data_IF_618321653537
#
_entry.id   IF_618321653537
#
_cell.length_a   1.000
_cell.length_b   1.000
_cell.length_c   1.000
_cell.angle_alpha   90.00
_cell.angle_beta   90.00
_cell.angle_gamma   90.00
#
_symmetry.space_group_name_H-M   'P 1'
#
loop_
_entity.id
_entity.type
_entity.pdbx_description
1 polymer ?
#
# COMPACT_ATOMS: atom_id res chain seq x y z
N UNK A 1 -18.38 -1.75 2.55
CA UNK A 1 -17.19 -1.38 3.18
C UNK A 1 -16.59 -0.44 2.83
N UNK A 2 -15.95 0.71 3.59
CA UNK A 2 -16.50 2.31 3.50
C UNK A 2 -14.96 2.26 2.74
N UNK A 3 -14.50 2.17 1.79
CA UNK A 3 -13.38 3.17 0.92
C UNK A 3 -13.33 3.58 0.39
N UNK A 4 -12.69 4.87 0.74
CA UNK A 4 -13.05 6.23 -0.31
C UNK A 4 -12.45 5.81 -1.73
N UNK A 5 -13.29 4.71 -2.21
CA UNK A 5 -13.18 4.67 -4.05
C UNK A 5 -13.83 5.97 -4.86
N UNK A 6 -13.10 6.81 -4.90
CA UNK A 6 -13.26 7.88 -5.59
C UNK A 6 -12.70 7.61 -7.17
N UNK A 7 -13.82 6.99 -8.40
CA UNK A 7 -13.43 6.44 -9.37
C UNK A 7 -12.62 7.36 -9.99
N UNK A 8 -11.25 7.00 -10.62
CA UNK A 8 -10.75 8.01 -11.05
C UNK A 8 -9.58 9.15 -10.35
N UNK A 9 -9.32 9.10 -9.25
CA UNK A 9 -8.83 9.96 -8.53
C UNK A 9 -8.01 9.51 -7.73
N UNK A 10 -8.40 8.87 -6.42
CA UNK A 10 -7.60 7.82 -5.48
C UNK A 10 -8.12 6.67 -5.25
N UNK A 11 -6.80 5.35 -5.23
CA UNK A 11 -7.94 4.25 -4.75
C UNK A 11 -6.87 4.35 -3.78
N UNK A 12 -7.86 4.70 -2.08
CA UNK A 12 -7.04 4.65 -0.93
C UNK A 12 -8.18 3.81 -0.70
N UNK A 13 -7.93 2.81 0.14
CA UNK A 13 -8.82 2.02 1.13
C UNK A 13 -8.27 0.72 1.40
N UNK A 14 -9.29 -0.56 2.73
CA UNK A 14 -8.83 -1.92 2.55
C UNK A 14 -9.65 -2.44 1.30
N UNK A 15 -8.27 -3.30 1.00
CA UNK A 15 -8.89 -4.55 0.24
C UNK A 15 -8.70 -5.60 0.83
N UNK A 16 -9.96 -6.59 1.12
CA UNK A 16 -9.93 -7.93 1.55
C UNK A 16 -9.85 -8.62 0.52
N UNK A 17 -8.28 -9.93 0.05
CA UNK A 17 -8.91 -10.62 -0.81
C UNK A 17 -8.44 -11.70 0.38
N UNK A 18 -9.16 -13.44 0.08
CA UNK A 18 -8.92 -14.39 0.80
C UNK A 18 -8.50 -14.50 1.59
N UNK A 19 -9.40 -13.45 2.48
CA UNK A 19 -9.27 -13.33 4.02
C UNK A 19 -7.88 -12.11 4.38
N UNK A 20 -6.75 -12.10 3.50
CA UNK A 20 -6.39 -10.72 3.80
C UNK A 20 -6.50 -9.65 3.06
N UNK A 21 -6.04 -8.64 4.69
CA UNK A 21 -6.64 -7.28 4.26
C UNK A 21 -5.30 -6.78 4.15
N UNK A 22 -5.34 -6.21 2.92
CA UNK A 22 -4.30 -4.86 2.17
C UNK A 22 -4.52 -3.40 2.31
N UNK A 23 -4.00 -2.68 2.65
CA UNK A 23 -4.00 -1.47 2.61
C UNK A 23 -3.69 -0.94 0.94
N UNK A 24 -4.13 -0.59 0.57
CA UNK A 24 -3.65 0.17 -0.76
C UNK A 24 -4.28 1.49 -0.69
N UNK A 25 -3.17 2.57 -1.06
CA UNK A 25 -3.17 3.81 -1.71
C UNK A 25 -2.59 3.95 -2.57
N UNK A 26 -2.83 4.21 -3.65
CA UNK A 26 -2.25 4.25 -5.50
C UNK A 26 -3.23 5.06 -6.23
N UNK A 27 -2.64 5.79 -6.68
CA UNK A 27 -3.03 6.87 -7.42
C UNK A 27 -2.35 6.48 -9.45
N UNK A 28 -0.96 6.30 -8.87
CA UNK A 28 0.06 6.11 -10.23
C UNK A 28 0.74 5.00 -9.96
N UNK A 29 0.81 3.52 -10.43
CA UNK A 29 1.33 2.82 -10.24
C UNK A 29 2.91 2.91 -10.14
N UNK A 30 3.24 3.75 -11.19
CA UNK A 30 4.81 3.71 -11.15
C UNK A 30 5.89 3.57 -10.41
N UNK A 31 5.23 4.37 -9.26
CA UNK A 31 6.37 4.47 -8.05
C UNK A 31 5.17 4.20 -6.36
N UNK A 32 5.01 2.90 -6.92
CA UNK A 32 4.25 2.20 -5.79
C UNK A 32 5.46 0.98 -5.22
N UNK A 33 5.71 0.83 -3.50
CA UNK A 33 5.95 0.36 -2.95
C UNK A 33 4.77 -1.14 -2.13
N UNK A 34 5.56 -2.38 -1.73
CA UNK A 34 5.09 -3.27 -1.32
C UNK A 34 5.35 -3.75 -0.07
N UNK A 35 4.99 -3.01 1.12
CA UNK A 35 5.27 -4.09 2.49
C UNK A 35 4.40 -4.57 2.94
N UNK A 36 5.08 -6.04 3.30
CA UNK A 36 4.52 -7.31 3.74
C UNK A 36 5.17 -6.54 5.45
N UNK A 37 3.58 -7.01 6.47
CA UNK A 37 3.84 -6.67 7.39
C UNK A 37 4.04 -8.03 8.58
N UNK A 38 4.60 -8.13 9.51
CA UNK A 38 4.10 -8.93 10.30
C UNK A 38 3.42 -8.82 11.39
N UNK A 39 2.78 -9.36 12.30
CA UNK A 39 2.25 -9.48 13.46
C UNK A 39 0.96 -7.82 13.43
N UNK A 40 0.49 -7.38 12.57
CA UNK A 40 -0.34 -6.38 12.54
C UNK A 40 -2.17 -6.51 11.99
N UNK A 41 -2.69 -5.55 11.96
CA UNK A 41 -4.14 -5.42 11.30
C UNK A 41 -4.34 -5.78 9.69
N UNK A 42 -3.11 -5.04 9.33
CA UNK A 42 -2.93 -5.10 7.47
C UNK A 42 -1.65 -6.34 7.77
N UNK A 43 -2.05 -7.13 6.53
CA UNK A 43 -0.79 -7.78 5.89
C UNK A 43 0.10 -7.03 5.23
N UNK A 44 -0.79 -6.48 4.19
CA UNK A 44 0.27 -5.32 2.97
C UNK A 44 -0.21 -4.27 3.41
N UNK A 45 0.96 -3.23 3.01
CA UNK A 45 0.81 -2.14 2.68
C UNK A 45 0.99 -1.67 1.50
N UNK A 46 0.45 -1.34 0.21
CA UNK A 46 0.54 -0.96 -1.37
C UNK A 46 0.37 0.26 -1.59
N UNK A 47 1.66 1.05 -1.10
CA UNK A 47 1.61 2.87 -1.15
C UNK A 47 2.42 3.05 -2.10
N UNK A 48 1.70 4.56 -2.88
CA UNK A 48 2.68 5.18 -3.67
C UNK A 48 3.95 5.83 -3.05
N UNK A 49 5.19 5.84 -3.49
CA UNK A 49 6.46 6.95 -3.04
C UNK A 49 6.74 7.81 -3.93
N UNK A 50 7.57 8.90 -3.74
CA UNK A 50 8.00 9.76 -4.12
C UNK A 50 9.26 8.97 -5.16
N UNK A 51 10.00 8.01 -4.55
CA UNK A 51 11.14 7.68 -4.40
C UNK A 51 11.14 5.67 -4.18
N UNK A 52 11.35 5.05 -4.60
CA UNK A 52 10.91 3.69 -4.60
C UNK A 52 12.32 3.40 -3.95
N UNK A 53 13.07 3.97 -4.60
CA UNK A 53 14.39 3.19 -4.41
C UNK A 53 15.22 3.63 -3.20
N UNK A 54 14.81 4.68 -3.05
CA UNK A 54 15.79 5.80 -1.70
C UNK A 54 14.72 4.89 -0.23
N UNK A 55 13.25 4.75 -0.29
CA UNK A 55 12.76 4.30 0.68
C UNK A 55 12.80 2.70 0.78
N UNK A 56 13.55 2.11 -0.17
CA UNK A 56 13.71 0.70 0.16
C UNK A 56 14.79 0.93 0.79
N UNK A 57 15.68 1.13 0.43
CA UNK A 57 16.88 1.51 1.25
C UNK A 57 17.03 2.02 2.50
N UNK A 58 16.10 2.92 2.76
CA UNK A 58 15.85 3.25 4.70
C UNK A 58 15.00 1.93 5.05
N UNK A 59 13.87 1.28 4.55
CA UNK A 59 13.31 0.07 5.00
C UNK A 59 14.49 -0.66 5.80
N UNK A 60 15.53 -0.96 4.57
CA UNK A 60 16.27 -2.28 5.05
C UNK A 60 17.74 -2.01 5.78
N UNK A 61 17.39 -0.52 5.86
CA UNK A 61 18.92 -0.25 6.87
C UNK A 61 18.81 -0.39 7.86
N UNK A 62 17.58 -1.49 8.60
CA UNK A 62 17.04 -1.74 10.14
C UNK A 62 17.80 -3.37 10.20
#
# INVERSE_FOLDING_TARGET
>A
MPGTQLPWIITAGTFIKKGKRNFWDVCNKKNTIIVELKDSYYNKLIIEVENPAMIMNELNRK
#
